data_IF_920311128043
#
_entry.id   IF_920311128043
#
_cell.length_a   1.000
_cell.length_b   1.000
_cell.length_c   1.000
_cell.angle_alpha   90.00
_cell.angle_beta   90.00
_cell.angle_gamma   90.00
#
_symmetry.space_group_name_H-M   'P 1'
#
loop_
_entity.id
_entity.type
_entity.pdbx_description
1 polymer ?
#
# COMPACT_ATOMS: atom_id res chain seq x y z
N UNK A 1 2.05 27.73 10.44
CA UNK A 1 2.36 27.27 10.27
C UNK A 1 2.55 25.97 9.21
N UNK A 2 2.31 26.60 7.94
CA UNK A 2 2.52 25.39 6.63
C UNK A 2 3.61 24.11 6.91
N UNK A 3 4.87 24.61 7.68
CA UNK A 3 5.71 23.91 7.21
C UNK A 3 5.62 22.50 7.81
N UNK A 4 4.69 21.73 8.52
CA UNK A 4 4.25 20.64 8.92
C UNK A 4 3.73 19.80 7.77
N UNK A 5 3.09 21.14 7.28
CA UNK A 5 1.82 19.85 6.20
C UNK A 5 3.13 19.70 4.74
N UNK A 6 4.19 20.30 4.93
CA UNK A 6 5.76 19.85 3.81
C UNK A 6 6.14 18.89 4.43
N UNK A 7 6.12 18.63 5.77
CA UNK A 7 6.86 17.54 5.98
C UNK A 7 6.10 16.64 6.19
N UNK A 8 4.81 16.50 5.84
CA UNK A 8 4.07 15.44 6.05
C UNK A 8 3.42 15.21 4.73
N UNK A 9 4.46 15.07 3.31
CA UNK A 9 4.16 14.73 2.15
C UNK A 9 3.27 13.42 1.96
N UNK A 10 2.35 13.59 1.26
CA UNK A 10 1.77 12.13 0.73
C UNK A 10 2.51 12.12 -0.37
N UNK A 11 2.50 10.65 -0.53
CA UNK A 11 3.17 10.01 -1.57
C UNK A 11 2.63 10.62 -3.19
N UNK A 12 3.17 10.21 -3.98
CA UNK A 12 2.48 10.26 -5.28
C UNK A 12 2.46 9.14 -6.09
N UNK A 13 1.52 9.28 -7.37
CA UNK A 13 1.26 8.42 -7.75
C UNK A 13 2.66 7.53 -8.61
N UNK A 14 3.08 6.72 -8.30
CA UNK A 14 4.23 6.18 -9.29
C UNK A 14 5.21 6.19 -8.66
N UNK A 15 5.38 6.81 -7.35
CA UNK A 15 6.42 6.10 -6.40
C UNK A 15 6.16 5.04 -5.54
N UNK A 16 7.24 4.38 -4.84
CA UNK A 16 7.69 3.49 -4.00
C UNK A 16 6.94 4.25 -2.57
N UNK A 17 6.00 3.05 -1.94
CA UNK A 17 5.74 3.40 -0.62
C UNK A 17 5.93 2.07 0.14
N UNK A 18 5.91 2.12 1.43
CA UNK A 18 6.12 1.16 2.62
C UNK A 18 4.33 0.80 2.84
N UNK A 19 4.13 -0.50 2.92
CA UNK A 19 2.86 -0.73 3.60
C UNK A 19 3.31 -1.11 5.12
N UNK A 20 3.09 0.06 5.83
CA UNK A 20 3.35 -0.42 7.35
C UNK A 20 2.53 -1.49 8.47
N UNK A 21 1.58 -1.34 7.87
CA UNK A 21 0.78 -2.35 8.75
C UNK A 21 -0.72 -2.46 7.62
N UNK A 22 -1.45 -4.05 7.83
CA UNK A 22 -2.43 -4.66 7.47
C UNK A 22 -3.84 -3.91 8.12
N UNK A 23 -5.03 -3.86 7.55
CA UNK A 23 -6.32 -3.26 8.55
C UNK A 23 -6.56 -4.35 9.42
N UNK A 24 -7.10 -4.92 10.27
CA UNK A 24 -7.91 -5.70 10.96
C UNK A 24 -8.91 -6.51 10.13
N UNK A 25 -8.32 -7.67 9.41
CA UNK A 25 -9.54 -8.85 8.88
C UNK A 25 -9.10 -8.58 7.45
N UNK A 26 -8.40 -7.42 7.08
CA UNK A 26 -7.90 -7.26 5.55
C UNK A 26 -8.05 -8.24 4.91
N UNK A 27 -7.51 -9.24 4.76
CA UNK A 27 -6.89 -10.33 4.09
C UNK A 27 -7.60 -11.45 4.24
N UNK A 28 -8.60 -11.48 5.55
CA UNK A 28 -9.36 -12.88 5.79
C UNK A 28 -9.80 -13.49 4.70
N UNK A 29 -10.61 -12.53 4.12
CA UNK A 29 -11.47 -13.18 2.81
C UNK A 29 -10.88 -13.43 1.45
N UNK A 30 -9.21 -13.38 1.54
CA UNK A 30 -9.05 -13.90 0.62
C UNK A 30 -8.21 -15.22 0.31
N UNK A 31 -7.75 -15.27 -1.15
CA UNK A 31 -7.48 -17.03 -0.88
C UNK A 31 -6.04 -16.91 -0.56
N UNK A 32 -5.44 -18.36 0.17
CA UNK A 32 -4.53 -18.45 0.77
C UNK A 32 -3.31 -17.88 0.16
N UNK A 33 -2.60 -17.60 -1.04
CA UNK A 33 -1.72 -17.54 -1.80
C UNK A 33 -2.00 -16.12 -1.86
N UNK A 34 -2.98 -15.27 -1.72
CA UNK A 34 -2.74 -13.57 -1.85
C UNK A 34 -2.46 -13.24 -0.62
N UNK A 35 -2.86 -14.49 0.74
CA UNK A 35 -2.17 -13.38 2.27
C UNK A 35 -1.41 -13.58 1.67
N UNK A 36 -0.56 -14.51 1.65
CA UNK A 36 1.01 -15.03 2.06
C UNK A 36 1.86 -13.68 1.14
N UNK A 37 1.10 -13.29 -0.13
CA UNK A 37 1.57 -12.72 -1.21
C UNK A 37 1.91 -11.47 -0.64
N UNK A 38 0.73 -10.58 -0.09
CA UNK A 38 0.52 -9.18 1.01
C UNK A 38 1.11 -9.56 2.18
N UNK A 39 1.13 -10.16 3.27
CA UNK A 39 1.85 -10.30 4.26
C UNK A 39 3.84 -10.49 4.13
N UNK A 40 3.42 -10.63 3.44
CA UNK A 40 5.64 -10.69 2.72
C UNK A 40 5.50 -9.42 2.52
N UNK A 41 4.64 -8.32 1.84
CA UNK A 41 5.06 -7.23 1.25
C UNK A 41 4.99 -6.06 2.50
N UNK A 42 4.34 -6.30 3.58
CA UNK A 42 4.73 -5.51 4.25
C UNK A 42 5.74 -4.69 4.66
N UNK A 43 5.83 -3.61 4.93
CA UNK A 43 7.26 -3.51 4.86
C UNK A 43 7.95 -3.00 4.10
N UNK A 44 7.99 -3.63 3.42
CA UNK A 44 9.08 -3.80 1.93
C UNK A 44 7.85 -2.61 0.76
N UNK A 45 9.14 -1.54 0.31
CA UNK A 45 8.21 -1.04 -0.94
C UNK A 45 7.69 -1.75 -1.62
N UNK A 46 6.52 -0.98 -2.48
CA UNK A 46 5.55 -1.46 -3.46
C UNK A 46 5.30 -0.48 -3.88
N UNK A 47 4.18 -0.05 -5.04
CA UNK A 47 4.05 1.33 -5.93
C UNK A 47 2.64 1.68 -5.70
N UNK A 48 2.53 2.59 -5.35
CA UNK A 48 1.55 3.41 -5.36
C UNK A 48 1.12 3.95 -6.87
N UNK A 49 -0.13 2.78 -7.11
CA UNK A 49 -0.56 3.64 -8.35
C UNK A 49 -1.31 4.66 -8.41
N UNK A 50 -1.90 5.36 -7.44
CA UNK A 50 -3.35 6.91 -7.18
C UNK A 50 -4.01 6.55 -6.59
N UNK A 51 -4.47 7.38 -5.99
CA UNK A 51 -5.46 7.82 -5.04
C UNK A 51 -6.65 7.18 -5.39
N UNK A 52 -7.94 6.41 -4.60
CA UNK A 52 -9.61 6.66 -5.40
C UNK A 52 -10.06 7.81 -5.22
N UNK A 53 -11.29 8.28 -5.58
CA UNK A 53 -12.17 9.24 -5.03
C UNK A 53 -12.23 9.00 -3.55
N UNK A 54 -12.38 8.17 -2.95
CA UNK A 54 -12.64 7.97 -1.44
C UNK A 54 -11.58 8.09 -0.48
N UNK A 55 -10.75 8.24 -1.59
CA UNK A 55 -9.36 8.36 -0.65
C UNK A 55 -8.30 7.38 -0.50
N UNK A 56 -8.59 6.09 -0.96
CA UNK A 56 -8.01 5.11 -0.41
C UNK A 56 -6.75 5.07 -1.58
N UNK A 57 -5.97 4.22 -1.05
CA UNK A 57 -4.42 4.40 -1.52
C UNK A 57 -4.44 2.73 -2.63
N UNK A 58 -4.43 2.89 -3.94
CA UNK A 58 -3.91 1.77 -4.36
C UNK A 58 -2.64 1.25 -4.63
N UNK A 59 -2.15 0.17 -4.20
CA UNK A 59 -0.85 -0.18 -4.53
C UNK A 59 -0.92 -1.59 -5.11
N UNK A 60 0.19 -1.55 -6.02
CA UNK A 60 0.19 -2.67 -6.59
C UNK A 60 2.10 -3.31 -6.52
N UNK A 61 1.94 -4.93 -6.26
CA UNK A 61 3.22 -5.59 -6.55
C UNK A 61 3.28 -6.62 -6.89
N UNK A 62 4.74 -6.95 -7.52
CA UNK A 62 4.49 -8.63 -8.00
C UNK A 62 4.85 -9.66 -6.91
N UNK A 63 4.51 -10.71 -6.87
CA UNK A 63 4.88 -11.98 -6.02
C UNK A 63 5.98 -12.40 -6.83
N UNK A 64 6.61 -13.74 -5.92
CA UNK A 64 8.05 -14.23 -5.97
C UNK A 64 7.56 -15.01 -7.74
N UNK A 65 6.42 -15.13 -7.66
CA UNK A 65 6.08 -15.89 -8.88
C UNK A 65 6.14 -15.50 -9.76
N UNK A 66 6.02 -13.68 -10.13
CA UNK A 66 5.64 -12.73 -11.44
C UNK A 66 4.39 -12.13 -11.37
N UNK A 67 3.03 -12.91 -10.25
CA UNK A 67 2.06 -12.93 -10.37
C UNK A 67 1.71 -11.41 -9.73
N UNK A 68 1.05 -10.26 -10.23
CA UNK A 68 0.35 -8.93 -9.69
C UNK A 68 -0.62 -8.99 -8.82
N UNK A 69 -0.37 -8.42 -8.04
CA UNK A 69 -1.43 -7.90 -6.78
C UNK A 69 -1.60 -6.74 -6.73
N UNK A 70 -2.80 -6.22 -6.19
CA UNK A 70 -3.56 -4.66 -5.98
C UNK A 70 -4.42 -4.84 -4.55
N UNK A 71 -4.09 -3.93 -4.24
CA UNK A 71 -4.48 -3.64 -2.43
C UNK A 71 -4.82 -2.14 -2.70
N UNK A 72 -6.62 -1.70 -1.83
CA UNK A 72 -6.94 -0.79 -1.73
C UNK A 72 -6.51 -0.55 0.29
N UNK A 73 -6.07 0.47 0.29
CA UNK A 73 -6.00 0.27 1.65
C UNK A 73 -6.03 2.01 2.17
N UNK A 74 -6.03 2.31 3.22
CA UNK A 74 -6.55 3.22 3.92
C UNK A 74 -4.92 4.45 4.09
N UNK A 75 -5.10 5.51 3.52
CA UNK A 75 -2.99 6.35 2.97
C UNK A 75 -2.81 5.96 4.87
N UNK A 76 -3.52 5.98 5.65
CA UNK A 76 -3.01 6.02 6.78
C UNK A 76 -1.88 4.68 7.23
N UNK A 77 -1.94 3.19 6.22
CA UNK A 77 -1.25 2.59 6.69
C UNK A 77 -0.12 2.38 5.64
N UNK A 78 0.38 3.51 4.35
CA UNK A 78 1.32 3.97 3.78
C UNK A 78 2.18 4.91 4.17
N UNK A 79 3.10 4.87 4.12
CA UNK A 79 4.44 5.64 4.40
C UNK A 79 5.39 6.27 2.94
N UNK A 80 6.06 7.14 2.82
CA UNK A 80 7.08 7.03 2.00
C UNK A 80 7.79 6.65 2.26
N UNK A 81 8.66 6.10 1.01
CA UNK A 81 9.73 5.27 0.77
C UNK A 81 11.07 6.08 0.77
#
# INVERSE_FOLDING_TARGET
MTDKEKLIKKPKPGQKVILTALPPGFIDDLPAEDQIAISEVVGKPITLVQYEEDGRAVLEFSDKQGDFHGLYVDPKFIAPC
#
